data_IF_597911216126
#
_entry.id   IF_597911216126
#
_cell.length_a   1.000
_cell.length_b   1.000
_cell.length_c   1.000
_cell.angle_alpha   90.00
_cell.angle_beta   90.00
_cell.angle_gamma   90.00
#
_symmetry.space_group_name_H-M   'P 1'
#
loop_
_entity.id
_entity.type
_entity.pdbx_description
1 polymer ?
#
# COMPACT_ATOMS: atom_id res chain seq x y z
N UNK A 1 -4.64 -8.76 -15.94
CA UNK A 1 -4.19 -10.70 -15.93
C UNK A 1 -5.97 -11.30 -16.31
N UNK A 2 -4.96 -12.43 -17.05
CA UNK A 2 -6.29 -13.80 -16.62
C UNK A 2 -6.18 -14.29 -15.33
N UNK A 3 -7.19 -14.82 -14.88
CA UNK A 3 -7.08 -15.55 -13.30
C UNK A 3 -7.62 -17.13 -13.82
N UNK A 4 -6.40 -17.93 -13.80
CA UNK A 4 -6.03 -19.29 -13.75
C UNK A 4 -6.91 -20.05 -12.87
N UNK A 5 -6.55 -19.98 -11.61
CA UNK A 5 -7.25 -20.94 -10.62
C UNK A 5 -7.52 -19.67 -9.44
N UNK A 6 -8.83 -19.83 -8.69
CA UNK A 6 -9.34 -19.03 -7.75
C UNK A 6 -10.02 -19.85 -5.81
N UNK A 7 -9.56 -19.84 -5.18
CA UNK A 7 -10.11 -21.03 -4.55
C UNK A 7 -9.77 -19.95 -2.89
N UNK A 8 -10.78 -20.39 -1.68
CA UNK A 8 -10.69 -20.12 -0.23
C UNK A 8 -11.11 -21.00 0.28
N UNK A 9 -10.76 -20.70 1.68
CA UNK A 9 -11.10 -21.44 2.89
C UNK A 9 -12.65 -21.67 3.04
N UNK A 10 -13.44 -22.39 3.94
CA UNK A 10 -14.48 -22.55 3.85
C UNK A 10 -15.47 -22.14 2.34
N UNK A 11 -14.87 -23.26 1.95
CA UNK A 11 -15.67 -23.00 0.37
C UNK A 11 -17.04 -23.62 0.47
N UNK A 12 -17.81 -23.20 -0.15
CA UNK A 12 -19.47 -24.14 -0.77
C UNK A 12 -19.20 -25.66 -0.82
N UNK A 13 -19.80 -26.40 -0.39
CA UNK A 13 -19.74 -27.87 -0.50
C UNK A 13 -21.17 -28.12 -1.11
N UNK A 14 -21.17 -28.25 -2.47
CA UNK A 14 -22.71 -28.46 -3.13
C UNK A 14 -23.68 -30.14 -2.93
N UNK A 15 -22.74 -30.78 -2.17
CA UNK A 15 -23.34 -31.92 -1.86
C UNK A 15 -24.01 -31.58 -0.58
N UNK A 16 -23.54 -31.11 0.42
CA UNK A 16 -23.70 -30.24 2.01
C UNK A 16 -25.06 -29.26 1.88
N UNK A 17 -25.95 -29.51 1.38
CA UNK A 17 -27.07 -28.16 1.45
C UNK A 17 -27.17 -27.57 2.38
N UNK A 18 -25.92 -27.11 3.62
CA UNK A 18 -26.17 -26.09 4.42
C UNK A 18 -24.77 -25.24 4.22
N UNK A 19 -25.44 -24.15 4.04
CA UNK A 19 -25.17 -22.86 3.15
C UNK A 19 -25.44 -22.19 4.26
N UNK A 20 -23.74 -21.37 4.92
CA UNK A 20 -23.56 -20.54 5.60
C UNK A 20 -23.31 -19.02 5.68
N UNK A 21 -22.40 -19.22 4.72
CA UNK A 21 -21.89 -18.39 3.47
C UNK A 21 -21.45 -18.22 2.30
N UNK A 22 -22.16 -17.09 1.21
CA UNK A 22 -21.46 -17.07 0.12
C UNK A 22 -20.69 -16.59 -0.33
N UNK A 23 -20.22 -15.54 0.80
CA UNK A 23 -19.36 -14.39 0.93
C UNK A 23 -17.75 -14.68 0.01
N UNK A 24 -17.57 -14.40 -1.41
CA UNK A 24 -16.12 -14.26 -1.83
C UNK A 24 -15.94 -13.84 -1.23
N UNK A 25 -14.47 -13.91 -0.08
CA UNK A 25 -13.50 -13.09 0.37
C UNK A 25 -12.66 -12.39 -0.28
N UNK A 26 -11.82 -13.02 -1.53
CA UNK A 26 -11.02 -12.69 -2.26
C UNK A 26 -11.55 -11.00 -2.76
N UNK A 27 -13.19 -11.35 -3.19
CA UNK A 27 -13.31 -10.31 -3.93
C UNK A 27 -14.40 -9.02 -3.11
N UNK A 28 -15.00 -9.51 -2.05
CA UNK A 28 -16.22 -9.04 -1.45
C UNK A 28 -15.56 -8.29 0.13
N UNK A 29 -14.47 -9.08 0.41
CA UNK A 29 -13.81 -8.57 2.25
C UNK A 29 -12.40 -7.74 1.99
N UNK A 30 -12.59 -6.36 2.12
CA UNK A 30 -11.60 -5.72 1.94
C UNK A 30 -11.13 -5.27 3.72
N UNK A 31 -9.07 -5.42 3.44
CA UNK A 31 -8.02 -5.43 4.40
C UNK A 31 -7.07 -4.79 4.12
N UNK A 32 -6.61 -4.22 4.92
CA UNK A 32 -5.39 -3.61 5.30
C UNK A 32 -4.36 -4.35 4.46
N UNK A 33 -3.78 -3.82 3.49
CA UNK A 33 -2.67 -4.35 2.65
C UNK A 33 -1.21 -4.67 3.20
N UNK A 34 -1.48 -3.82 4.24
CA UNK A 34 0.15 -3.86 5.08
C UNK A 34 1.26 -3.40 3.84
N UNK A 35 2.19 -4.26 4.22
CA UNK A 35 3.73 -4.11 3.56
C UNK A 35 3.66 -4.25 1.91
N UNK A 36 2.98 -5.25 1.86
CA UNK A 36 2.44 -5.16 0.31
C UNK A 36 2.65 -4.13 -0.64
N UNK A 37 1.43 -3.28 0.08
CA UNK A 37 1.42 -2.02 -0.62
C UNK A 37 2.68 -1.64 -1.18
N UNK A 38 3.92 -1.34 -0.24
CA UNK A 38 4.93 -0.69 -0.24
C UNK A 38 5.65 -0.84 -2.26
N UNK A 39 5.83 -1.92 -2.63
CA UNK A 39 6.05 -2.28 -3.81
C UNK A 39 5.36 -1.28 -4.45
N UNK A 40 4.25 -0.74 -4.77
CA UNK A 40 3.75 0.43 -5.94
C UNK A 40 4.19 1.68 -4.94
N UNK A 41 4.61 2.22 -4.06
CA UNK A 41 5.18 3.05 -3.48
C UNK A 41 6.62 3.37 -3.73
N UNK A 42 7.17 2.52 -4.17
CA UNK A 42 8.60 2.11 -5.03
C UNK A 42 8.55 2.35 -6.61
N UNK A 43 7.67 1.52 -6.78
CA UNK A 43 7.05 1.60 -8.21
C UNK A 43 7.17 3.24 -8.89
N UNK A 44 6.20 3.76 -7.85
CA UNK A 44 6.02 5.30 -8.33
C UNK A 44 7.30 6.15 -8.31
N UNK A 45 7.95 6.19 -7.44
CA UNK A 45 9.44 7.02 -7.08
C UNK A 45 10.25 6.35 -8.64
N UNK A 46 10.27 4.85 -8.57
CA UNK A 46 11.10 4.83 -9.97
C UNK A 46 10.64 5.25 -11.06
N UNK A 47 9.28 5.28 -11.15
CA UNK A 47 8.42 5.55 -12.59
C UNK A 47 8.85 6.89 -12.74
N UNK A 48 8.78 7.80 -11.81
CA UNK A 48 9.30 9.77 -12.00
C UNK A 48 10.58 9.74 -11.81
N UNK A 49 11.28 8.87 -11.87
CA UNK A 49 12.95 8.84 -12.37
C UNK A 49 13.29 9.91 -11.42
N UNK A 50 12.85 9.85 -10.11
CA UNK A 50 13.78 10.34 -8.89
C UNK A 50 14.26 9.31 -7.72
N UNK A 51 13.88 8.04 -8.18
CA UNK A 51 14.17 6.71 -7.30
C UNK A 51 16.14 6.93 -7.31
N UNK A 52 16.67 7.33 -6.12
CA UNK A 52 17.75 6.73 -5.93
C UNK A 52 18.26 5.42 -4.96
N UNK A 53 18.15 4.09 -5.39
CA UNK A 53 18.51 2.85 -4.06
C UNK A 53 19.11 3.02 -2.83
N UNK A 54 20.53 3.72 -3.68
CA UNK A 54 21.69 3.69 -2.48
C UNK A 54 21.34 5.54 -1.84
N UNK A 55 20.50 6.45 -1.72
CA UNK A 55 20.13 6.94 -0.89
C UNK A 55 20.25 6.82 0.28
N UNK A 56 20.87 7.90 1.23
CA UNK A 56 20.48 7.16 2.94
C UNK A 56 19.36 7.87 3.30
N UNK A 57 18.77 6.85 4.31
CA UNK A 57 18.02 7.79 5.23
C UNK A 57 17.70 7.51 6.71
N UNK A 58 17.18 7.58 7.85
CA UNK A 58 17.04 6.99 8.88
C UNK A 58 15.90 5.81 8.57
N UNK A 59 16.75 4.84 8.93
CA UNK A 59 15.83 3.39 8.77
C UNK A 59 14.86 2.74 9.85
N UNK A 60 15.41 4.21 11.37
CA UNK A 60 14.62 3.29 12.84
C UNK A 60 13.57 4.31 12.60
N UNK A 61 12.92 5.33 12.30
CA UNK A 61 11.18 5.80 12.22
C UNK A 61 11.55 6.91 11.39
N UNK A 62 10.20 7.06 10.56
CA UNK A 62 10.08 8.68 10.13
C UNK A 62 8.99 9.64 11.34
N UNK A 63 9.57 10.75 11.27
CA UNK A 63 8.57 11.69 12.57
C UNK A 63 8.01 12.14 11.46
N UNK A 64 6.74 13.12 12.07
CA UNK A 64 5.97 13.83 10.60
C UNK A 64 5.67 14.59 11.27
N UNK A 65 5.34 16.07 10.44
CA UNK A 65 4.45 17.06 11.18
C UNK A 65 3.70 17.34 9.55
N UNK A 66 3.40 18.75 9.65
CA UNK A 66 2.63 18.54 8.31
C UNK A 66 2.36 19.83 7.94
N UNK A 67 2.62 20.46 6.17
CA UNK A 67 2.35 22.16 5.71
C UNK A 67 1.16 22.22 5.89
N UNK A 68 1.14 23.25 5.51
CA UNK A 68 -0.19 24.42 4.97
C UNK A 68 -1.46 23.48 4.32
N UNK A 69 -0.90 22.11 3.77
CA UNK A 69 -2.14 22.07 2.93
C UNK A 69 -2.01 20.17 3.46
N UNK A 70 -2.22 19.84 4.74
CA UNK A 70 -2.32 19.10 5.53
C UNK A 70 -1.38 17.58 5.03
N UNK A 71 -0.49 18.13 4.20
CA UNK A 71 0.25 16.48 3.97
C UNK A 71 1.29 16.59 4.78
N UNK A 72 1.84 15.25 4.98
CA UNK A 72 2.93 14.91 5.83
C UNK A 72 3.66 15.49 5.32
N UNK A 73 5.02 16.13 6.52
CA UNK A 73 6.53 16.39 5.96
C UNK A 73 7.74 15.90 6.96
N UNK A 74 8.46 15.63 6.96
CA UNK A 74 9.69 15.87 7.84
C UNK A 74 9.58 16.75 9.35
N UNK A 75 9.73 16.15 10.33
CA UNK A 75 9.02 17.11 11.50
C UNK A 75 10.26 17.61 11.60
N UNK A 76 9.97 18.95 12.43
CA UNK A 76 11.10 19.67 12.81
C UNK A 76 10.84 19.70 14.02
N UNK A 77 11.86 20.15 15.35
CA UNK A 77 10.88 20.58 16.64
C UNK A 77 10.07 20.74 17.32
N UNK A 78 9.55 21.60 16.31
CA UNK A 78 8.64 22.70 16.56
C UNK A 78 7.05 21.98 16.13
N UNK A 79 6.92 21.32 15.13
CA UNK A 79 5.99 21.07 14.21
C UNK A 79 5.68 19.12 14.33
N UNK A 80 6.04 18.46 15.48
CA UNK A 80 6.30 17.03 14.88
C UNK A 80 4.61 16.68 15.74
N UNK A 81 3.83 15.89 14.72
CA UNK A 81 2.51 14.87 15.31
C UNK A 81 2.46 13.76 15.84
N UNK A 82 4.13 13.22 15.45
CA UNK A 82 4.49 11.68 15.31
C UNK A 82 5.48 11.00 15.00
N UNK A 83 5.49 9.77 15.16
CA UNK A 83 6.94 8.87 14.36
C UNK A 83 5.81 7.69 13.66
N UNK A 84 6.37 7.13 12.77
CA UNK A 84 5.87 5.98 12.13
C UNK A 84 7.10 5.19 12.58
N UNK A 85 6.91 4.10 13.30
CA UNK A 85 8.16 3.00 13.28
C UNK A 85 7.87 1.43 12.49
N UNK A 86 9.15 1.06 12.50
CA UNK A 86 9.03 -0.36 11.84
C UNK A 86 8.51 -1.43 12.63
N UNK A 87 8.01 -2.58 12.33
CA UNK A 87 7.87 -3.35 12.53
C UNK A 87 8.50 -4.22 14.14
N UNK A 88 8.07 -4.39 15.59
CA UNK A 88 8.52 -5.01 16.50
C UNK A 88 9.67 -3.34 17.19
N UNK A 89 9.64 -2.04 16.42
CA UNK A 89 11.05 -1.22 16.54
C UNK A 89 11.84 -1.35 16.61
N UNK A 90 12.10 -2.06 15.63
CA UNK A 90 13.75 -2.76 14.81
C UNK A 90 14.31 -1.56 15.05
N UNK A 91 15.53 -1.20 15.25
CA UNK A 91 16.79 -0.13 15.00
C UNK A 91 17.73 -0.74 14.00
N UNK A 92 17.60 0.11 12.70
CA UNK A 92 18.56 -0.10 11.74
C UNK A 92 19.59 0.99 11.06
N UNK A 93 19.49 2.14 11.84
CA UNK A 93 20.30 2.79 11.77
C UNK A 93 19.81 3.65 10.76
N UNK A 94 21.12 4.10 9.97
CA UNK A 94 21.13 4.86 8.53
C UNK A 94 21.16 3.68 7.36
N UNK A 95 20.48 3.71 6.44
CA UNK A 95 19.89 2.24 5.60
C UNK A 95 19.98 2.81 4.05
N UNK A 96 20.53 2.46 3.05
CA UNK A 96 19.50 2.95 1.60
C UNK A 96 18.64 2.31 1.33
N UNK A 97 17.65 3.10 0.56
CA UNK A 97 16.76 2.76 0.07
C UNK A 97 16.09 1.42 -0.23
N UNK A 98 17.02 0.89 -1.02
CA UNK A 98 17.34 -0.49 -1.48
C UNK A 98 17.11 -1.48 -0.39
N UNK A 99 17.88 -1.52 0.45
CA UNK A 99 17.67 -1.93 1.81
C UNK A 99 16.10 -1.69 2.48
N UNK A 100 16.06 -0.55 2.35
CA UNK A 100 14.76 -0.38 3.01
C UNK A 100 13.32 -0.86 2.75
N UNK A 101 13.56 -1.72 1.84
CA UNK A 101 12.37 -2.52 1.08
C UNK A 101 12.76 -3.82 1.07
N UNK A 102 13.70 -4.23 1.57
CA UNK A 102 14.17 -5.52 1.57
C UNK A 102 13.92 -6.10 3.05
N UNK A 103 14.13 -4.77 3.89
CA UNK A 103 13.78 -5.16 4.75
C UNK A 103 12.12 -4.66 5.67
N UNK A 104 11.65 -3.94 4.42
CA UNK A 104 9.91 -3.79 4.37
C UNK A 104 10.03 -2.68 5.38
N UNK A 105 10.96 -1.59 5.58
CA UNK A 105 11.08 -0.67 6.50
C UNK A 105 9.61 0.45 6.20
N UNK A 106 8.91 0.21 7.25
CA UNK A 106 7.63 1.82 7.34
C UNK A 106 8.52 3.03 7.25
N UNK A 107 9.22 3.49 8.17
CA UNK A 107 10.63 4.52 7.97
C UNK A 107 11.12 5.23 6.63
N UNK A 108 11.19 4.47 6.09
CA UNK A 108 11.59 4.09 4.66
C UNK A 108 10.41 4.62 3.39
N UNK A 109 9.26 3.72 3.84
CA UNK A 109 8.50 4.31 2.29
C UNK A 109 7.25 5.29 2.99
N UNK A 110 7.86 6.22 4.21
CA UNK A 110 7.38 7.16 4.52
C UNK A 110 8.08 8.35 4.08
N UNK A 111 9.90 8.48 3.97
CA UNK A 111 10.50 8.95 3.24
C UNK A 111 10.32 9.00 2.12
N UNK A 112 10.25 7.94 1.37
CA UNK A 112 10.01 7.96 -0.22
C UNK A 112 8.52 8.36 -0.66
N UNK A 113 7.81 8.65 0.02
CA UNK A 113 6.38 8.63 -0.33
C UNK A 113 6.20 10.34 -0.29
N UNK A 114 7.16 11.11 0.87
CA UNK A 114 6.92 11.99 1.59
C UNK A 114 8.13 13.15 1.16
N UNK A 115 9.64 12.87 0.52
CA UNK A 115 10.60 13.36 0.48
C UNK A 115 10.91 13.10 -1.50
N UNK A 116 10.75 12.06 -1.60
CA UNK A 116 10.91 11.79 -3.03
C UNK A 116 10.08 11.91 -4.38
N UNK A 117 8.91 11.71 -3.41
CA UNK A 117 7.41 11.87 -4.49
C UNK A 117 6.48 12.61 -3.71
N UNK A 118 5.52 12.87 -3.65
CA UNK A 118 4.55 13.28 -2.79
C UNK A 118 3.71 11.91 -2.68
N UNK A 119 2.72 12.15 -1.42
CA UNK A 119 1.83 11.74 -1.17
C UNK A 119 0.53 11.25 -2.25
N UNK A 120 -0.03 12.60 -3.15
CA UNK A 120 -1.10 12.59 -4.06
C UNK A 120 -0.40 12.02 -5.24
N UNK A 121 0.94 11.97 -5.89
CA UNK A 121 1.44 11.22 -6.51
C UNK A 121 1.21 9.72 -5.94
N UNK A 122 1.91 9.75 -4.85
CA UNK A 122 1.65 7.97 -4.53
C UNK A 122 0.49 7.87 -4.97
N UNK A 123 -0.73 8.49 -4.55
CA UNK A 123 -2.20 8.29 -4.36
C UNK A 123 -2.60 7.62 -5.80
N UNK A 124 -2.21 8.90 -6.74
CA UNK A 124 -2.45 8.51 -8.61
C UNK A 124 -1.52 7.44 -8.92
N UNK A 125 -0.76 6.70 -8.55
CA UNK A 125 0.07 5.76 -9.01
C UNK A 125 -0.81 4.36 -8.69
N UNK A 126 -1.57 3.99 -7.25
CA UNK A 126 -2.12 3.46 -6.66
C UNK A 126 -3.61 3.54 -7.25
N UNK A 127 -3.93 4.35 -7.73
CA UNK A 127 -5.31 4.46 -8.54
C UNK A 127 -4.95 4.25 -10.56
N UNK A 128 -3.68 4.33 -10.74
CA UNK A 128 -2.96 3.94 -12.00
C UNK A 128 -3.40 2.09 -11.73
N UNK A 129 -2.61 1.34 -11.08
CA UNK A 129 -2.63 0.05 -10.43
C UNK A 129 -4.03 -0.38 -9.68
N UNK A 130 -5.24 0.24 -9.89
CA UNK A 130 -6.95 -0.19 -9.99
C UNK A 130 -7.31 -0.42 -8.66
N UNK A 131 -6.43 0.26 -7.88
CA UNK A 131 -6.74 0.19 -5.90
C UNK A 131 -8.02 1.34 -6.07
N UNK A 132 -8.50 0.90 -5.39
CA UNK A 132 -10.43 1.76 -4.85
C UNK A 132 -11.14 2.03 -5.96
N UNK A 133 -11.26 1.15 -6.75
CA UNK A 133 -12.08 0.66 -7.83
C UNK A 133 -12.73 -0.01 -8.11
N UNK A 134 -13.72 -0.82 -8.82
CA UNK A 134 -14.06 -2.04 -9.30
C UNK A 134 -13.03 -2.78 -10.27
N UNK A 135 -12.67 -4.22 -10.25
CA UNK A 135 -12.09 -4.72 -10.98
C UNK A 135 -12.70 -5.22 -12.35
N UNK A 136 -13.65 -5.43 -12.27
CA UNK A 136 -14.89 -5.36 -13.17
C UNK A 136 -14.75 -6.92 -13.78
N UNK A 137 -14.55 -8.32 -12.84
CA UNK A 137 -14.94 -9.17 -13.06
C UNK A 137 -16.36 -9.27 -12.95
N UNK A 138 -16.46 -10.44 -14.40
CA UNK A 138 -17.68 -10.81 -15.06
C UNK A 138 -18.82 -11.26 -13.78
N UNK A 139 -19.71 -10.61 -13.57
CA UNK A 139 -20.85 -10.97 -12.81
C UNK A 139 -20.38 -11.12 -11.50
N UNK A 140 -19.15 -11.22 -10.86
CA UNK A 140 -18.40 -11.29 -9.57
C UNK A 140 -19.16 -10.38 -8.67
N UNK A 141 -19.95 -10.16 -7.50
CA UNK A 141 -19.91 -9.41 -6.06
C UNK A 141 -18.46 -8.62 -6.14
N UNK A 142 -17.80 -7.58 -6.34
CA UNK A 142 -17.14 -6.72 -5.31
C UNK A 142 -16.99 -5.85 -4.83
N UNK A 143 -15.78 -5.62 -3.75
CA UNK A 143 -15.83 -4.49 -3.44
C UNK A 143 -14.61 -3.68 -3.37
N UNK A 144 -14.73 -2.06 -3.33
CA UNK A 144 -13.78 -1.14 -3.94
C UNK A 144 -12.91 -1.16 -2.70
N UNK A 145 -13.09 -1.64 -1.55
CA UNK A 145 -12.30 -0.93 -0.05
C UNK A 145 -12.58 0.15 0.20
N UNK A 146 -11.47 0.85 0.93
CA UNK A 146 -11.71 2.48 1.74
C UNK A 146 -10.65 3.60 1.29
N UNK A 147 -10.54 4.09 0.94
CA UNK A 147 -9.47 4.93 1.08
C UNK A 147 -9.67 6.15 1.96
N UNK A 148 -8.45 5.90 2.97
CA UNK A 148 -7.99 7.10 4.17
C UNK A 148 -7.51 7.82 4.02
N UNK A 149 -7.83 9.61 3.44
CA UNK A 149 -6.39 10.35 2.50
C UNK A 149 -6.85 11.65 3.03
N UNK A 150 -7.17 11.88 4.27
CA UNK A 150 -7.64 13.06 4.78
C UNK A 150 -6.58 13.79 5.88
N UNK A 151 -6.19 13.07 7.23
CA UNK A 151 -5.26 13.74 8.01
C UNK A 151 -4.26 13.37 7.74
N UNK A 152 -2.82 13.91 7.91
CA UNK A 152 -1.09 13.78 7.53
C UNK A 152 -1.16 12.23 7.93
N UNK A 153 -1.66 11.44 9.06
CA UNK A 153 -1.18 10.39 9.38
C UNK A 153 -1.70 9.27 8.41
N UNK A 154 -3.26 9.60 7.66
CA UNK A 154 -3.66 8.30 7.02
C UNK A 154 -2.74 8.47 5.54
N UNK A 155 -2.54 9.90 5.15
CA UNK A 155 -2.00 9.89 3.95
C UNK A 155 -0.66 9.06 4.01
N UNK A 156 0.34 9.29 5.18
CA UNK A 156 1.81 8.89 5.59
C UNK A 156 1.41 7.07 5.39
N UNK A 157 0.36 6.73 6.13
CA UNK A 157 0.32 5.13 6.63
C UNK A 157 0.28 4.75 5.38
N UNK A 158 -0.68 5.01 4.24
CA UNK A 158 -0.51 4.79 2.71
C UNK A 158 0.57 4.00 2.29
N UNK A 159 1.70 4.97 2.24
CA UNK A 159 2.84 4.47 2.03
C UNK A 159 3.18 3.25 2.30
N UNK A 160 2.77 2.46 3.36
CA UNK A 160 3.15 0.61 3.88
C UNK A 160 1.50 0.44 4.09
N UNK A 161 0.69 0.53 3.48
CA UNK A 161 -0.31 -0.08 3.37
C UNK A 161 -1.46 -0.07 4.59
N UNK A 162 -1.24 0.58 5.77
CA UNK A 162 -2.27 0.92 6.62
C UNK A 162 -2.96 2.16 6.68
N UNK A 163 -4.10 2.06 7.21
CA UNK A 163 -5.53 3.34 7.67
C UNK A 163 -6.19 2.91 5.88
N UNK A 164 -6.08 2.33 4.71
CA UNK A 164 -6.76 2.00 3.73
C UNK A 164 -6.83 0.71 3.52
N UNK A 165 -7.99 0.03 2.93
CA UNK A 165 -8.49 -1.34 2.54
C UNK A 165 -8.50 -1.10 1.07
N UNK A 166 -8.36 -2.93 0.59
CA UNK A 166 -8.17 -2.92 -0.66
C UNK A 166 -8.21 -4.60 -0.86
N UNK A 167 -9.02 -4.78 -1.91
CA UNK A 167 -9.69 -6.44 -1.69
C UNK A 167 -8.01 -7.45 -2.72
N UNK A 168 -8.20 -8.46 -2.05
CA UNK A 168 -6.76 -9.64 -2.88
C UNK A 168 -7.16 -9.47 -4.04
N UNK A 169 -8.90 -9.04 -4.77
CA UNK A 169 -8.42 -9.29 -6.39
C UNK A 169 -7.58 -8.09 -6.65
N UNK A 170 -7.74 -7.07 -6.08
CA UNK A 170 -7.33 -5.23 -6.05
C UNK A 170 -5.97 -5.67 -6.67
N UNK A 171 -5.57 -6.40 -5.26
CA UNK A 171 -3.70 -6.54 -5.31
C UNK A 171 -3.60 -7.42 -6.27
N UNK A 172 -3.87 -8.24 -6.46
CA UNK A 172 -3.56 -9.40 -7.46
C UNK A 172 -3.57 -8.58 -8.65
N UNK A 173 -4.20 -7.74 -8.90
CA UNK A 173 -4.47 -7.12 -10.44
C UNK A 173 -3.28 -6.10 -10.39
N UNK A 174 -3.07 -5.61 -9.56
CA UNK A 174 -1.82 -4.50 -9.35
C UNK A 174 -0.57 -5.42 -9.48
N UNK A 175 -0.44 -6.36 -9.02
CA UNK A 175 0.58 -7.16 -9.17
C UNK A 175 1.28 -8.08 -10.69
N UNK A 176 -0.48 -7.96 -11.20
CA UNK A 176 0.21 -8.75 -12.30
C UNK A 176 0.19 -7.46 -13.35
N UNK A 177 0.36 -6.26 -13.00
CA UNK A 177 1.07 -4.92 -14.06
C UNK A 177 2.59 -5.14 -13.64
N UNK A 178 3.00 -5.03 -12.42
CA UNK A 178 4.21 -4.87 -11.85
C UNK A 178 5.21 -6.17 -12.84
N UNK A 179 4.80 -7.53 -12.38
CA UNK A 179 5.23 -8.38 -13.17
C UNK A 179 5.41 -9.02 -14.43
N UNK A 180 5.01 -8.00 -15.50
CA UNK A 180 3.81 -8.06 -17.10
C UNK A 180 5.10 -7.09 -17.47
N UNK A 181 4.35 -6.47 -18.69
CA UNK A 181 4.76 -5.06 -19.26
C UNK A 181 3.84 -3.82 -18.58
N UNK A 182 3.37 -3.96 -17.88
CA UNK A 182 2.79 -2.57 -17.40
C UNK A 182 1.02 -2.64 -17.54
N UNK A 183 0.84 -4.03 -18.21
CA UNK A 183 -0.64 -4.12 -18.59
C UNK A 183 -1.48 -4.80 -17.39
N UNK A 184 -2.33 -4.65 -17.26
CA UNK A 184 -3.27 -5.38 -16.31
C UNK A 184 -4.25 -6.13 -16.56
#
# INVERSE_FOLDING_TARGET
GKILAWGQSNSFDPNVREISDYTNTGTQIPYEPGSTLKTFTWAAAINEGKYNGTELTNGNSYCYGTDSQNNPIRATADNSLGCVYNAYRYQYGSVDFDTGLIYSLNSVAGTIQNEVITPDINLEYLRKFGFFKDVDTDGLPEATGTLNFTYPSDKLSLSFGQGSTVTMLQLMQAYSAVFSDGTM
#
